data_IF_388705900889
#
_entry.id   IF_388705900889
#
_cell.length_a   1.000
_cell.length_b   1.000
_cell.length_c   1.000
_cell.angle_alpha   90.00
_cell.angle_beta   90.00
_cell.angle_gamma   90.00
#
_symmetry.space_group_name_H-M   'P 1'
#
loop_
_entity.id
_entity.type
_entity.pdbx_description
1 polymer ?
#
# COMPACT_ATOMS: atom_id res chain seq x y z
N UNK A 1 -13.13 3.97 -1.33
CA UNK A 1 -11.89 4.88 -0.73
C UNK A 1 -10.69 4.67 -1.87
N UNK A 2 -9.67 5.13 -1.99
CA UNK A 2 -8.72 5.20 -3.05
C UNK A 2 -7.52 5.63 -1.82
N UNK A 3 -6.17 4.96 -2.53
CA UNK A 3 -4.77 5.07 -1.76
C UNK A 3 -4.32 6.50 -1.33
N UNK A 4 -4.32 7.21 -1.81
CA UNK A 4 -3.69 8.74 -1.98
C UNK A 4 -4.94 8.85 -1.15
N UNK A 5 -5.68 9.09 -0.66
CA UNK A 5 -6.95 9.84 0.17
C UNK A 5 -6.53 8.96 2.07
N UNK A 6 -5.55 7.76 2.31
CA UNK A 6 -5.18 7.51 3.16
C UNK A 6 -4.06 8.57 3.90
N UNK A 7 -4.61 8.73 5.51
CA UNK A 7 -3.27 9.99 6.28
C UNK A 7 -3.00 8.75 7.38
N UNK A 8 -4.06 8.20 8.00
CA UNK A 8 -4.03 7.14 9.10
C UNK A 8 -4.78 5.66 9.05
N UNK A 9 -4.00 5.47 9.69
CA UNK A 9 -4.36 3.97 10.20
C UNK A 9 -6.15 3.36 10.11
N UNK A 10 -6.78 4.67 10.85
CA UNK A 10 -7.90 4.84 11.20
C UNK A 10 -9.10 5.56 10.29
N UNK A 11 -8.50 5.66 8.88
CA UNK A 11 -9.10 5.80 7.84
C UNK A 11 -9.49 5.20 7.49
N UNK A 12 -9.36 3.67 7.40
CA UNK A 12 -9.98 2.33 6.63
C UNK A 12 -10.45 1.71 7.99
N UNK A 13 -11.39 1.05 7.82
CA UNK A 13 -12.36 -0.16 9.02
C UNK A 13 -11.46 -1.31 9.11
N UNK A 14 -11.81 -2.08 9.97
CA UNK A 14 -10.89 -3.13 9.85
C UNK A 14 -10.84 -4.30 8.86
N UNK A 15 -10.22 -4.91 7.53
CA UNK A 15 -10.36 -5.58 7.19
C UNK A 15 -10.73 -4.53 5.50
N UNK A 16 -11.28 -3.64 5.51
CA UNK A 16 -11.59 -2.48 4.45
C UNK A 16 -10.10 -2.61 3.69
N UNK A 17 -10.69 -2.74 2.10
CA UNK A 17 -9.81 -2.45 1.19
C UNK A 17 -9.60 -1.13 0.78
N UNK A 18 -8.67 -0.34 0.59
CA UNK A 18 -8.27 0.80 -0.76
C UNK A 18 -7.70 0.41 -1.85
N UNK A 19 -8.10 1.15 -2.97
CA UNK A 19 -7.16 0.45 -4.43
C UNK A 19 -7.05 1.82 -4.73
N UNK A 20 -6.23 1.40 -6.00
CA UNK A 20 -5.68 2.85 -6.71
C UNK A 20 -6.53 3.69 -7.32
N UNK A 21 -5.63 4.69 -7.23
CA UNK A 21 -6.75 5.80 -8.25
C UNK A 21 -6.93 4.99 -9.23
N UNK A 22 -8.13 5.83 -9.67
CA UNK A 22 -8.15 5.51 -11.24
C UNK A 22 -6.94 6.96 -12.18
N UNK A 23 -6.04 5.14 -13.20
CA UNK A 23 -4.65 6.32 -13.84
C UNK A 23 -3.38 6.25 -12.76
N UNK A 24 -3.76 6.04 -11.50
CA UNK A 24 -2.25 5.68 -10.95
C UNK A 24 -2.34 4.86 -10.88
N UNK A 25 -0.71 4.14 -10.92
CA UNK A 25 -0.28 2.63 -10.56
C UNK A 25 0.60 2.96 -9.20
N UNK A 26 0.74 1.96 -7.79
CA UNK A 26 1.82 2.32 -6.53
C UNK A 26 2.48 1.38 -7.28
N UNK A 27 3.77 1.21 -6.50
CA UNK A 27 4.75 0.86 -6.77
C UNK A 27 5.12 0.25 -4.63
N UNK A 28 6.23 -0.25 -4.90
CA UNK A 28 6.46 -0.45 -3.42
C UNK A 28 8.36 -0.65 -3.51
N UNK A 29 8.79 0.26 -2.14
CA UNK A 29 10.13 0.79 -2.07
C UNK A 29 10.48 -0.21 -0.61
N UNK A 30 11.46 -0.03 -0.44
CA UNK A 30 12.28 0.07 0.65
C UNK A 30 12.26 1.08 1.59
N UNK A 31 12.77 1.29 2.81
CA UNK A 31 13.36 2.27 3.25
C UNK A 31 15.14 2.73 2.78
N UNK A 32 15.47 1.61 2.35
CA UNK A 32 16.59 2.00 1.33
C UNK A 32 16.46 2.21 0.14
N UNK A 33 15.38 2.29 -0.26
CA UNK A 33 15.09 2.73 -1.52
C UNK A 33 14.97 1.84 -2.53
N UNK A 34 15.30 0.69 -2.28
CA UNK A 34 15.28 -0.39 -3.16
C UNK A 34 13.85 -0.82 -3.82
N UNK A 35 13.81 -1.15 -4.73
CA UNK A 35 12.31 -1.18 -5.68
C UNK A 35 12.09 -2.70 -5.29
N UNK A 36 10.75 -3.15 -5.04
CA UNK A 36 9.95 -4.55 -5.32
C UNK A 36 9.52 -4.28 -6.26
N UNK A 37 9.72 -5.45 -6.88
CA UNK A 37 9.17 -6.07 -8.26
C UNK A 37 7.75 -6.37 -8.26
N UNK A 38 6.74 -5.21 -7.40
CA UNK A 38 5.11 -5.67 -7.95
C UNK A 38 4.54 -4.68 -8.02
N UNK A 39 3.30 -4.55 -8.46
CA UNK A 39 1.97 -3.73 -8.08
C UNK A 39 1.18 -4.08 -7.50
N UNK A 40 0.80 -2.50 -6.48
CA UNK A 40 -0.20 -2.93 -5.79
C UNK A 40 -0.86 -2.76 -6.21
N UNK A 41 -2.16 -3.82 -5.48
CA UNK A 41 -3.68 -4.11 -6.01
C UNK A 41 -4.19 -3.11 -5.39
N UNK A 42 -4.13 -3.15 -4.14
CA UNK A 42 -5.05 -2.56 -2.75
C UNK A 42 -4.16 -2.32 -1.35
N UNK A 43 -5.00 -1.45 -0.41
CA UNK A 43 -4.05 -1.49 0.65
C UNK A 43 -5.03 -1.64 2.22
N UNK A 44 -4.86 -2.56 2.54
CA UNK A 44 -5.55 -2.97 3.69
C UNK A 44 -5.58 -3.05 5.02
N UNK A 45 -6.36 -2.81 5.83
CA UNK A 45 -5.93 -2.65 7.30
C UNK A 45 -6.06 -3.93 8.29
N UNK A 46 -5.30 -4.44 8.62
CA UNK A 46 -5.14 -5.33 9.62
C UNK A 46 -4.67 -4.76 11.68
N UNK A 47 -5.62 -4.77 12.21
CA UNK A 47 -5.38 -4.29 13.55
C UNK A 47 -4.81 -2.73 13.08
N UNK A 48 -3.53 -2.11 14.06
CA UNK A 48 -3.17 -1.26 13.95
C UNK A 48 -1.95 -0.90 12.65
N UNK A 49 -2.10 -1.73 11.54
CA UNK A 49 -1.52 -1.43 10.32
C UNK A 49 -1.97 -1.57 8.97
N UNK A 50 -1.37 -0.94 8.74
CA UNK A 50 -1.67 -1.20 6.96
C UNK A 50 -1.11 -2.29 5.86
N UNK A 51 -1.46 -2.41 5.52
CA UNK A 51 -0.50 -3.83 4.24
C UNK A 51 -0.95 -3.59 3.03
N UNK A 52 -0.27 -3.27 2.04
CA UNK A 52 0.10 -3.19 0.22
C UNK A 52 0.04 -4.77 -0.48
N UNK A 53 -1.21 -5.35 -0.78
CA UNK A 53 -1.34 -6.27 -1.34
C UNK A 53 -0.63 -6.07 -3.03
N UNK A 54 0.51 -6.80 -3.32
CA UNK A 54 1.08 -6.87 -4.33
C UNK A 54 0.58 -7.82 -5.44
N UNK A 55 0.64 -7.41 -6.77
CA UNK A 55 0.18 -8.60 -8.49
C UNK A 55 1.68 -9.82 -7.81
N UNK A 56 2.03 -9.33 -7.13
CA UNK A 56 3.07 -10.97 -6.96
C UNK A 56 2.43 -12.08 -5.69
N UNK A 57 1.13 -11.43 -5.00
CA UNK A 57 0.55 -12.49 -4.16
C UNK A 57 1.24 -12.33 -3.03
N UNK A 58 1.99 -11.43 -2.20
CA UNK A 58 2.23 -11.00 -1.19
C UNK A 58 1.56 -10.08 -0.96
N UNK A 59 1.76 -9.78 0.32
CA UNK A 59 1.34 -8.58 1.22
C UNK A 59 2.15 -7.83 1.94
N UNK A 60 2.17 -6.63 1.87
CA UNK A 60 3.44 -5.75 2.47
C UNK A 60 3.16 -4.93 3.39
N UNK A 61 3.77 -5.01 4.56
CA UNK A 61 3.32 -3.74 5.73
C UNK A 61 4.03 -2.14 5.03
N UNK A 62 2.90 -1.28 4.91
CA UNK A 62 2.96 0.13 3.99
C UNK A 62 2.80 0.94 5.27
N UNK A 63 2.68 0.81 6.97
CA UNK A 63 2.62 1.46 8.11
C UNK A 63 3.40 0.74 9.18
N UNK A 64 4.11 1.46 10.19
CA UNK A 64 5.01 1.29 11.52
C UNK A 64 6.05 0.69 11.12
N UNK A 65 6.91 -0.21 12.24
CA UNK A 65 8.22 -0.31 11.68
C UNK A 65 8.61 -1.44 10.82
N UNK A 66 9.46 -1.15 9.85
CA UNK A 66 9.84 -1.77 8.58
C UNK A 66 9.10 -1.87 7.58
N UNK A 67 8.14 -0.55 7.53
CA UNK A 67 7.14 -0.74 6.35
C UNK A 67 7.75 -0.22 5.14
N UNK A 68 7.41 -0.63 3.79
CA UNK A 68 7.87 -0.30 2.63
C UNK A 68 6.46 0.65 2.18
N UNK A 69 7.46 1.81 1.57
CA UNK A 69 7.36 3.03 0.94
C UNK A 69 5.93 2.60 -0.52
N UNK A 70 4.90 3.66 -0.34
CA UNK A 70 3.96 3.48 -1.31
C UNK A 70 4.79 4.47 -2.35
N UNK A 71 4.95 3.95 -3.48
CA UNK A 71 5.19 5.13 -4.64
C UNK A 71 4.30 4.92 -5.91
N UNK A 72 3.45 6.24 -6.01
CA UNK A 72 2.90 6.77 -7.30
C UNK A 72 3.77 6.06 -8.51
N UNK A 73 3.41 5.37 -9.15
CA UNK A 73 3.65 5.32 -10.88
C UNK A 73 2.83 6.00 -11.75
N UNK A 74 3.32 7.03 -12.56
CA UNK A 74 2.76 7.55 -13.90
C UNK A 74 2.57 5.88 -14.86
N UNK A 75 1.31 6.16 -14.68
CA UNK A 75 1.36 4.81 -16.28
C UNK A 75 1.32 5.73 -17.46
#
# INVERSE_FOLDING_TARGET
MNIGEIQRVSDLAEGERATPEQGTAYGLRTIDNIAVETHVEFVVRRGQRLFAGGTCGNEFPVSGPGSFVLVPRSR
#
